data_IF_962800336245
#
_entry.id   IF_962800336245
#
_cell.length_a   1.000
_cell.length_b   1.000
_cell.length_c   1.000
_cell.angle_alpha   90.00
_cell.angle_beta   90.00
_cell.angle_gamma   90.00
#
_symmetry.space_group_name_H-M   'P 1'
#
loop_
_entity.id
_entity.type
_entity.pdbx_description
1 polymer ?
#
# COMPACT_ATOMS: atom_id res chain seq x y z
N UNK A 1 -29.92 -10.28 -39.93
CA UNK A 1 -29.08 -10.28 -40.12
C UNK A 1 -28.25 -10.34 -38.52
N UNK A 2 -27.49 -11.27 -37.93
CA UNK A 2 -27.54 -11.94 -36.38
C UNK A 2 -26.62 -10.89 -35.60
N UNK A 3 -27.28 -10.82 -34.21
CA UNK A 3 -26.72 -9.92 -33.33
C UNK A 3 -25.79 -10.56 -32.65
N UNK A 4 -24.51 -10.38 -32.33
CA UNK A 4 -23.82 -11.36 -31.64
C UNK A 4 -23.63 -10.97 -30.27
N UNK A 5 -24.34 -11.15 -28.91
CA UNK A 5 -24.19 -10.59 -28.22
C UNK A 5 -22.80 -11.04 -27.29
N UNK A 6 -21.74 -10.24 -27.16
CA UNK A 6 -20.75 -10.95 -26.11
C UNK A 6 -20.78 -10.72 -24.94
N UNK A 7 -21.08 -11.86 -24.14
CA UNK A 7 -21.15 -12.20 -22.73
C UNK A 7 -20.14 -11.90 -21.67
N UNK A 8 -19.99 -11.12 -20.81
CA UNK A 8 -18.98 -11.14 -20.22
C UNK A 8 -18.99 -12.24 -18.71
N UNK A 9 -18.03 -12.54 -18.15
CA UNK A 9 -18.51 -13.90 -17.07
C UNK A 9 -18.42 -12.26 -15.64
N UNK A 10 -19.22 -12.72 -14.83
CA UNK A 10 -19.61 -11.96 -13.98
C UNK A 10 -18.20 -12.98 -12.84
N UNK A 11 -17.74 -12.74 -12.26
CA UNK A 11 -16.94 -13.46 -10.66
C UNK A 11 -18.16 -13.55 -10.03
N UNK A 12 -18.48 -14.64 -9.34
CA UNK A 12 -19.27 -14.95 -8.61
C UNK A 12 -18.31 -15.25 -6.93
N UNK A 13 -17.77 -14.47 -6.24
CA UNK A 13 -17.42 -14.78 -4.71
C UNK A 13 -18.74 -15.41 -4.36
N UNK A 14 -18.22 -17.01 -4.51
CA UNK A 14 -19.72 -17.92 -3.31
C UNK A 14 -18.18 -18.33 -1.72
N UNK A 15 -18.56 -17.00 -0.69
CA UNK A 15 -18.67 -17.42 0.58
C UNK A 15 -19.29 -18.89 0.87
N UNK A 16 -18.62 -19.64 1.33
CA UNK A 16 -19.19 -21.13 1.37
C UNK A 16 -18.70 -21.13 2.95
N UNK A 17 -19.31 -20.15 4.25
CA UNK A 17 -19.40 -20.96 5.67
C UNK A 17 -20.25 -21.96 5.82
N UNK A 18 -19.73 -23.51 5.57
CA UNK A 18 -20.54 -24.53 5.97
C UNK A 18 -19.74 -25.08 7.03
N UNK A 19 -20.35 -25.04 8.14
CA UNK A 19 -20.55 -26.04 9.82
C UNK A 19 -21.42 -26.92 9.19
N UNK A 20 -20.77 -27.88 8.85
CA UNK A 20 -21.59 -29.03 9.33
C UNK A 20 -21.57 -29.88 10.37
N UNK A 21 -22.51 -29.75 11.63
CA UNK A 21 -22.61 -30.60 12.49
C UNK A 21 -23.22 -32.11 12.50
N UNK A 22 -22.33 -33.06 12.15
CA UNK A 22 -22.04 -34.28 12.15
C UNK A 22 -22.25 -35.00 13.37
N UNK A 23 -23.78 -35.56 13.92
CA UNK A 23 -24.07 -36.09 14.95
C UNK A 23 -23.95 -37.56 14.33
N UNK A 24 -23.27 -38.41 14.69
CA UNK A 24 -23.14 -39.59 14.69
C UNK A 24 -23.49 -40.14 15.81
N UNK A 25 -24.42 -41.17 15.65
CA UNK A 25 -24.48 -42.03 17.29
C UNK A 25 -24.10 -43.23 16.45
N UNK A 26 -23.37 -43.66 17.50
CA UNK A 26 -22.52 -44.65 17.40
C UNK A 26 -22.30 -44.99 19.39
N UNK A 27 -22.51 -46.44 19.21
CA UNK A 27 -22.75 -47.15 20.33
C UNK A 27 -22.12 -47.41 21.33
N UNK A 28 -22.21 -47.23 22.63
CA UNK A 28 -21.45 -46.77 23.92
C UNK A 28 -20.80 -48.65 23.79
N UNK A 29 -19.78 -48.65 24.68
CA UNK A 29 -18.41 -49.50 24.50
C UNK A 29 -18.03 -48.61 25.51
N UNK A 30 -17.77 -48.65 26.68
CA UNK A 30 -17.55 -48.21 28.22
C UNK A 30 -16.06 -49.03 28.29
N UNK A 31 -15.19 -48.40 27.56
CA UNK A 31 -13.62 -48.31 27.43
C UNK A 31 -13.40 -47.74 29.02
N UNK A 32 -12.30 -48.23 30.41
CA UNK A 32 -12.18 -47.59 31.38
C UNK A 32 -11.35 -46.13 31.25
N UNK A 33 -12.38 -44.77 31.47
CA UNK A 33 -12.03 -43.81 30.96
C UNK A 33 -10.52 -43.20 31.98
N UNK A 34 -9.28 -43.58 31.49
CA UNK A 34 -8.05 -43.18 32.17
C UNK A 34 -8.39 -41.30 32.20
N UNK A 35 -8.95 -41.22 33.88
CA UNK A 35 -8.73 -39.95 33.82
C UNK A 35 -8.03 -39.04 33.33
N UNK A 36 -8.32 -38.31 32.54
CA UNK A 36 -7.28 -37.33 32.24
C UNK A 36 -6.34 -36.70 33.39
N UNK A 37 -4.78 -36.50 33.18
CA UNK A 37 -4.58 -35.49 34.44
C UNK A 37 -4.95 -34.47 34.60
N UNK A 38 -5.56 -33.59 35.59
CA UNK A 38 -5.77 -31.90 35.51
C UNK A 38 -4.85 -31.36 34.95
N UNK A 39 -3.35 -31.73 34.35
CA UNK A 39 -2.00 -31.33 33.60
C UNK A 39 -2.70 -31.47 32.60
N UNK A 40 -3.00 -32.75 32.17
CA UNK A 40 -2.80 -32.97 30.65
C UNK A 40 -4.31 -32.47 29.85
N UNK A 41 -5.14 -32.04 30.87
CA UNK A 41 -6.37 -30.79 30.40
C UNK A 41 -6.35 -29.68 30.04
N UNK A 42 -4.66 -28.82 31.05
CA UNK A 42 -4.88 -27.67 31.37
C UNK A 42 -3.42 -27.49 30.10
N UNK A 43 -2.52 -28.77 30.00
CA UNK A 43 -1.89 -28.53 28.86
C UNK A 43 -2.82 -28.31 26.90
N UNK A 44 -3.95 -28.95 26.91
CA UNK A 44 -4.46 -29.43 26.19
C UNK A 44 -5.50 -28.11 25.67
N UNK A 45 -5.96 -27.48 26.71
CA UNK A 45 -6.98 -26.14 26.35
C UNK A 45 -5.75 -24.77 26.63
N UNK A 46 -4.33 -25.11 26.85
CA UNK A 46 -3.59 -23.92 27.06
C UNK A 46 -2.71 -24.31 25.11
N UNK A 47 -2.86 -25.27 24.47
CA UNK A 47 -2.41 -25.64 23.37
C UNK A 47 -4.06 -24.92 21.99
N UNK A 48 -5.06 -24.98 22.68
CA UNK A 48 -6.32 -24.57 22.13
C UNK A 48 -6.22 -23.28 22.39
N UNK A 49 -6.19 -22.70 22.94
CA UNK A 49 -6.06 -21.06 23.40
C UNK A 49 -4.94 -20.40 22.44
N UNK A 50 -3.63 -21.04 22.10
CA UNK A 50 -2.44 -20.46 21.60
C UNK A 50 -2.94 -20.69 19.88
N UNK A 51 -2.86 -21.65 19.55
CA UNK A 51 -3.41 -21.58 18.30
C UNK A 51 -5.00 -20.63 17.77
N UNK A 52 -5.98 -20.85 18.77
CA UNK A 52 -7.02 -19.28 18.49
C UNK A 52 -6.14 -18.02 18.40
N UNK A 53 -5.58 -17.60 19.51
CA UNK A 53 -4.69 -16.59 19.55
C UNK A 53 -3.77 -15.89 18.45
N UNK A 54 -3.05 -17.32 18.02
CA UNK A 54 -2.00 -16.99 16.96
C UNK A 54 -2.75 -16.78 15.77
N UNK A 55 -4.11 -17.52 15.26
CA UNK A 55 -4.89 -17.39 14.01
C UNK A 55 -5.66 -16.07 14.44
N UNK A 56 -5.96 -15.66 15.56
CA UNK A 56 -6.83 -14.00 15.21
C UNK A 56 -5.71 -12.93 15.44
N UNK A 57 -4.47 -13.17 15.26
CA UNK A 57 -3.14 -12.41 15.34
C UNK A 57 -3.14 -12.05 13.68
N UNK A 58 -2.94 -13.24 13.31
CA UNK A 58 -2.61 -13.39 11.68
C UNK A 58 -3.61 -12.47 10.89
N UNK A 59 -5.11 -12.82 11.53
CA UNK A 59 -5.91 -12.31 10.80
C UNK A 59 -5.65 -10.38 11.27
N UNK A 60 -5.05 -10.25 12.51
CA UNK A 60 -5.50 -8.61 12.38
C UNK A 60 -4.00 -8.39 11.76
N UNK A 61 -2.41 -8.86 11.69
CA UNK A 61 -1.57 -8.56 10.34
C UNK A 61 -1.93 -8.25 9.35
N UNK A 62 -2.95 -9.25 8.72
CA UNK A 62 -3.32 -9.07 7.36
C UNK A 62 -4.56 -8.19 7.50
N UNK A 63 -5.17 -7.84 8.47
CA UNK A 63 -6.41 -6.22 8.07
C UNK A 63 -5.31 -5.09 8.63
N UNK A 64 -4.58 -5.05 9.25
CA UNK A 64 -3.35 -4.11 9.42
C UNK A 64 -2.72 -3.43 7.96
N UNK A 65 -2.46 -4.85 7.03
CA UNK A 65 -1.77 -4.66 6.15
C UNK A 65 -2.76 -3.66 4.76
N UNK A 66 -3.83 -4.62 5.12
CA UNK A 66 -5.09 -4.04 4.13
C UNK A 66 -5.87 -2.64 4.11
N UNK A 67 -5.67 -1.84 6.07
CA UNK A 67 -6.19 -0.90 6.44
C UNK A 67 -4.52 0.04 5.94
N UNK A 68 -3.13 0.16 6.39
CA UNK A 68 -2.36 0.72 5.33
C UNK A 68 -2.37 1.02 4.26
N UNK A 69 -2.67 0.39 3.33
CA UNK A 69 -2.55 0.02 1.78
C UNK A 69 -4.04 0.86 1.65
N UNK A 70 -4.70 1.09 2.24
CA UNK A 70 -6.01 1.60 1.71
C UNK A 70 -5.75 3.27 2.48
N UNK A 71 -4.95 3.38 3.54
CA UNK A 71 -4.47 4.81 4.05
C UNK A 71 -4.02 5.23 3.02
N UNK A 72 -2.77 4.99 2.64
CA UNK A 72 -2.11 5.29 1.56
C UNK A 72 -2.27 5.71 0.18
N UNK A 73 -3.52 4.82 -0.33
CA UNK A 73 -4.02 5.26 -1.29
C UNK A 73 -5.04 6.46 -1.11
N UNK A 74 -5.74 6.24 0.20
CA UNK A 74 -6.85 7.80 0.43
C UNK A 74 -5.52 8.85 0.81
N UNK A 75 -3.94 8.83 1.19
CA UNK A 75 -3.36 9.82 0.99
C UNK A 75 -3.19 10.35 -0.41
N UNK A 76 -3.09 9.77 -1.10
CA UNK A 76 -2.47 9.76 -2.90
C UNK A 76 -3.85 10.76 -3.62
N UNK A 77 -5.20 10.01 -3.39
CA UNK A 77 -6.48 10.62 -3.07
C UNK A 77 -6.46 12.16 -2.71
N UNK A 78 -6.19 12.36 -1.67
CA UNK A 78 -6.36 13.53 -1.10
C UNK A 78 -5.34 14.37 -2.13
N UNK A 79 -4.50 14.16 -2.36
CA UNK A 79 -3.12 15.10 -2.87
C UNK A 79 -3.66 15.27 -4.46
N UNK A 80 -3.89 14.40 -5.11
CA UNK A 80 -4.86 14.38 -6.52
C UNK A 80 -6.09 15.35 -6.40
N UNK A 81 -6.94 15.42 -5.43
CA UNK A 81 -8.02 16.28 -5.05
C UNK A 81 -7.55 17.60 -4.98
N UNK A 82 -6.38 17.60 -4.44
CA UNK A 82 -5.88 19.32 -4.22
C UNK A 82 -5.10 19.66 -5.46
N UNK A 83 -4.39 18.88 -6.26
CA UNK A 83 -4.43 19.55 -7.58
C UNK A 83 -5.33 19.49 -8.77
N UNK A 84 -6.11 18.56 -8.34
CA UNK A 84 -7.68 18.91 -9.55
C UNK A 84 -8.13 19.91 -8.95
N UNK A 85 -8.43 20.82 -7.89
CA UNK A 85 -8.81 22.12 -7.36
C UNK A 85 -8.36 23.21 -7.91
N UNK A 86 -6.88 23.32 -7.47
CA UNK A 86 -6.04 23.81 -8.55
C UNK A 86 -5.96 23.71 -9.88
N UNK A 87 -6.06 23.65 -10.81
CA UNK A 87 -6.04 22.82 -12.07
C UNK A 87 -7.62 24.25 -12.37
N UNK A 88 -8.91 23.32 -11.30
CA UNK A 88 -10.22 23.69 -11.97
C UNK A 88 -9.85 25.48 -11.32
N UNK A 89 -9.51 25.99 -10.56
CA UNK A 89 -9.07 27.24 -10.16
C UNK A 89 -8.32 27.83 -11.38
N UNK A 90 -7.59 27.79 -12.13
CA UNK A 90 -6.61 28.27 -13.36
C UNK A 90 -7.67 27.73 -14.25
N UNK A 91 -7.87 27.11 -14.77
CA UNK A 91 -9.32 26.45 -15.84
C UNK A 91 -10.18 27.50 -15.33
N UNK A 92 -11.00 28.33 -14.27
CA UNK A 92 -11.76 29.37 -14.09
C UNK A 92 -11.16 30.74 -14.66
N UNK A 93 -10.04 30.81 -14.29
CA UNK A 93 -9.09 32.23 -14.31
C UNK A 93 -9.29 32.70 -15.63
N UNK A 94 -8.59 31.64 -16.71
CA UNK A 94 -8.43 31.29 -17.88
C UNK A 94 -9.31 31.52 -18.89
N UNK A 95 -11.15 31.14 -18.03
CA UNK A 95 -12.27 31.21 -18.98
C UNK A 95 -12.87 32.76 -18.64
N UNK A 96 -12.42 32.92 -16.94
CA UNK A 96 -12.77 34.60 -16.97
C UNK A 96 -12.25 35.41 -17.43
N UNK A 97 -10.48 35.75 -17.73
CA UNK A 97 -10.16 36.28 -18.58
C UNK A 97 -10.58 36.29 -20.01
N UNK A 98 -10.69 34.82 -20.65
CA UNK A 98 -11.75 35.31 -22.04
C UNK A 98 -12.68 35.46 -22.05
N UNK A 99 -13.91 35.57 -21.03
CA UNK A 99 -15.02 36.20 -21.30
C UNK A 99 -14.96 37.82 -20.97
N UNK A 100 -13.81 38.24 -20.26
CA UNK A 100 -13.43 39.64 -20.11
C UNK A 100 -13.34 40.37 -21.42
N UNK A 101 -12.39 39.88 -22.18
CA UNK A 101 -11.45 40.20 -23.30
C UNK A 101 -12.81 39.99 -24.46
N UNK A 102 -13.78 39.29 -24.71
CA UNK A 102 -14.95 38.98 -25.31
C UNK A 102 -16.31 40.63 -25.16
N UNK A 103 -16.46 40.52 -23.89
CA UNK A 103 -16.66 41.72 -23.08
C UNK A 103 -16.38 43.03 -23.73
N UNK A 104 -15.03 42.89 -23.70
CA UNK A 104 -13.91 44.72 -23.96
C UNK A 104 -14.46 44.72 -25.58
N UNK A 105 -14.12 43.33 -26.16
CA UNK A 105 -14.36 43.72 -28.16
C UNK A 105 -15.77 43.53 -28.32
N UNK A 106 -16.56 43.24 -27.63
CA UNK A 106 -18.05 43.14 -28.05
C UNK A 106 -18.03 44.71 -27.96
N UNK A 107 -17.86 45.60 -27.07
CA UNK A 107 -18.31 46.80 -26.38
C UNK A 107 -17.26 47.70 -27.53
N UNK A 108 -16.19 47.62 -27.74
CA UNK A 108 -15.53 47.87 -28.92
C UNK A 108 -15.86 48.17 -30.48
N UNK A 109 -16.47 46.97 -30.67
CA UNK A 109 -17.16 46.95 -31.91
C UNK A 109 -18.57 47.56 -32.01
N UNK A 110 -19.37 47.85 -30.88
CA UNK A 110 -20.72 48.47 -31.18
C UNK A 110 -20.15 49.80 -30.64
N UNK A 111 -19.05 50.00 -29.98
CA UNK A 111 -18.58 51.89 -30.09
C UNK A 111 -18.31 52.40 -31.36
N UNK A 112 -17.73 51.41 -32.34
CA UNK A 112 -16.82 51.73 -34.00
C UNK A 112 -18.00 51.59 -34.73
N UNK A 113 -19.31 51.57 -34.25
CA UNK A 113 -20.57 51.43 -35.58
C UNK A 113 -21.16 50.13 -36.06
N UNK A 114 -20.39 48.91 -35.73
CA UNK A 114 -20.91 47.70 -35.38
C UNK A 114 -20.37 47.34 -36.93
N UNK A 115 -20.21 45.71 -36.85
CA UNK A 115 -20.03 45.08 -38.29
C UNK A 115 -20.09 46.17 -39.94
N UNK A 116 -20.96 46.60 -39.76
CA UNK A 116 -21.31 47.94 -41.16
C UNK A 116 -20.40 48.30 -41.11
N UNK A 117 -19.79 49.17 -40.07
CA UNK A 117 -18.63 50.38 -40.28
C UNK A 117 -17.23 49.69 -40.89
N UNK A 118 -16.90 48.27 -40.44
CA UNK A 118 -15.79 47.88 -41.28
C UNK A 118 -16.56 48.13 -42.74
N UNK A 119 -17.01 47.64 -43.09
CA UNK A 119 -17.65 47.15 -44.84
C UNK A 119 -17.45 49.07 -45.35
N UNK A 120 -18.12 50.14 -44.39
CA UNK A 120 -18.36 50.58 -45.12
C UNK A 120 -16.42 51.84 -45.39
N UNK A 121 -15.95 51.60 -44.55
CA UNK A 121 -14.29 52.00 -44.37
C UNK A 121 -13.38 51.20 -45.63
N UNK A 122 -13.98 49.92 -46.57
CA UNK A 122 -13.42 49.44 -47.30
C UNK A 122 -14.14 50.12 -48.59
N UNK A 123 -15.27 50.51 -48.70
CA UNK A 123 -16.45 50.81 -49.74
C UNK A 123 -16.04 52.25 -49.91
N UNK A 124 -15.52 53.23 -48.81
CA UNK A 124 -14.95 54.45 -48.95
C UNK A 124 -13.50 54.83 -49.35
N UNK A 125 -12.67 53.65 -49.52
CA UNK A 125 -11.76 53.76 -50.13
C UNK A 125 -11.40 54.76 -51.36
N UNK A 126 -10.58 55.78 -51.71
CA UNK A 126 -9.75 56.56 -52.78
C UNK A 126 -9.18 56.43 -53.48
N UNK A 127 -8.81 54.98 -53.59
CA UNK A 127 -7.78 54.07 -54.61
C UNK A 127 -7.30 52.55 -54.04
N UNK A 128 -7.53 51.99 -55.30
CA UNK A 128 -6.93 50.28 -54.99
C UNK A 128 -6.19 50.24 -54.36
N UNK A 129 -5.22 50.86 -53.82
CA UNK A 129 -4.10 50.84 -52.98
C UNK A 129 -4.24 50.41 -51.64
N UNK A 130 -5.21 51.90 -51.09
CA UNK A 130 -6.15 51.80 -50.21
C UNK A 130 -6.61 50.84 -49.62
N UNK A 131 -7.95 50.57 -50.79
CA UNK A 131 -8.74 48.89 -50.54
C UNK A 131 -7.98 47.88 -50.63
N UNK A 132 -7.08 47.60 -51.50
CA UNK A 132 -6.22 46.38 -50.79
C UNK A 132 -5.77 46.34 -49.06
N UNK A 133 -5.09 47.51 -48.97
CA UNK A 133 -4.22 47.58 -47.29
C UNK A 133 -5.83 47.72 -46.24
N UNK A 134 -7.27 48.06 -46.75
CA UNK A 134 -8.19 48.24 -45.99
C UNK A 134 -8.68 46.54 -45.63
N UNK A 135 -8.53 45.92 -47.10
CA UNK A 135 -8.84 44.42 -46.81
C UNK A 135 -8.11 44.05 -45.93
N UNK A 136 -6.66 44.18 -45.80
CA UNK A 136 -5.99 43.21 -45.21
C UNK A 136 -5.85 43.23 -43.64
N UNK A 137 -5.91 44.66 -43.21
CA UNK A 137 -6.85 44.58 -42.00
C UNK A 137 -7.95 44.38 -41.91
N UNK A 138 -8.85 43.80 -42.60
CA UNK A 138 -9.96 43.31 -42.38
C UNK A 138 -9.99 41.56 -41.86
N UNK A 139 -9.51 41.42 -42.97
CA UNK A 139 -9.02 39.55 -43.00
C UNK A 139 -7.67 39.37 -41.92
N UNK A 140 -7.65 40.31 -41.18
CA UNK A 140 -5.84 40.52 -39.68
C UNK A 140 -7.47 40.57 -38.50
N UNK A 141 -8.34 40.94 -38.67
CA UNK A 141 -9.39 41.50 -37.25
C UNK A 141 -10.18 40.30 -37.42
N UNK A 142 -10.52 39.57 -38.52
CA UNK A 142 -11.64 38.54 -38.62
C UNK A 142 -10.23 37.01 -38.35
N UNK A 143 -9.15 37.37 -38.85
CA UNK A 143 -8.52 36.06 -38.51
C UNK A 143 -8.71 35.81 -36.95
N UNK A 144 -8.03 37.07 -36.02
CA UNK A 144 -8.09 37.27 -34.45
C UNK A 144 -9.74 36.99 -34.00
N UNK A 145 -10.19 37.60 -34.55
CA UNK A 145 -11.57 37.06 -33.68
C UNK A 145 -12.14 35.42 -33.78
N UNK A 146 -11.92 34.76 -35.05
CA UNK A 146 -11.69 33.09 -35.28
C UNK A 146 -10.36 32.49 -34.31
N UNK A 147 -9.92 32.65 -34.32
CA UNK A 147 -8.62 32.71 -32.60
C UNK A 147 -9.30 32.87 -31.88
N UNK A 148 -9.58 33.81 -31.38
CA UNK A 148 -10.18 33.89 -30.06
C UNK A 148 -11.80 33.36 -29.74
N UNK A 149 -12.37 32.96 -30.64
CA UNK A 149 -13.39 31.75 -30.46
C UNK A 149 -12.86 30.22 -30.37
N UNK A 150 -11.56 30.25 -30.91
CA UNK A 150 -11.10 28.61 -30.64
C UNK A 150 -10.52 28.67 -29.75
N UNK A 151 -9.59 29.90 -28.87
CA UNK A 151 -9.17 29.81 -27.59
C UNK A 151 -10.56 29.57 -26.69
N UNK A 152 -11.38 30.70 -26.62
CA UNK A 152 -12.80 30.26 -25.77
C UNK A 152 -13.41 28.76 -25.67
N UNK A 153 -14.12 28.23 -26.82
CA UNK A 153 -14.02 26.85 -26.64
C UNK A 153 -12.69 25.53 -26.39
N UNK A 154 -12.00 25.94 -26.35
CA UNK A 154 -10.70 25.32 -25.62
C UNK A 154 -10.99 25.52 -24.03
N UNK A 155 -11.08 27.24 -23.55
CA UNK A 155 -11.16 27.36 -22.15
C UNK A 155 -12.50 26.63 -21.65
N UNK A 156 -13.78 27.06 -22.21
CA UNK A 156 -14.51 25.82 -21.75
C UNK A 156 -14.47 24.20 -21.74
N UNK A 157 -14.01 24.25 -22.66
CA UNK A 157 -13.32 22.19 -22.39
C UNK A 157 -12.86 21.99 -21.05
N UNK A 158 -11.56 22.68 -21.66
CA UNK A 158 -10.32 22.64 -20.18
C UNK A 158 -11.43 23.03 -18.65
N UNK A 159 -12.16 23.91 -18.59
CA UNK A 159 -13.17 24.42 -17.39
C UNK A 159 -14.00 22.76 -16.83
N UNK A 160 -14.60 22.45 -18.20
CA UNK A 160 -15.41 21.13 -18.14
C UNK A 160 -14.79 20.00 -17.43
N UNK A 161 -13.26 19.60 -18.32
CA UNK A 161 -12.78 18.42 -18.10
C UNK A 161 -11.93 18.46 -16.51
N UNK A 162 -11.62 20.06 -16.28
CA UNK A 162 -11.63 20.36 -14.77
C UNK A 162 -12.23 20.06 -13.50
N UNK A 163 -13.25 20.05 -14.10
CA UNK A 163 -14.91 20.30 -12.79
C UNK A 163 -14.95 18.75 -12.63
N UNK A 164 -15.06 17.94 -14.24
CA UNK A 164 -15.39 16.45 -13.93
C UNK A 164 -14.43 15.49 -13.18
N UNK A 165 -12.54 16.12 -12.81
CA UNK A 165 -11.68 15.65 -12.49
C UNK A 165 -11.52 15.63 -10.70
N UNK A 166 -12.51 16.86 -10.71
CA UNK A 166 -12.48 17.14 -9.65
C UNK A 166 -13.56 16.32 -8.60
N UNK A 167 -14.90 16.39 -9.19
CA UNK A 167 -16.03 15.45 -9.13
C UNK A 167 -15.51 14.12 -8.71
N UNK A 168 -14.48 13.23 -9.68
CA UNK A 168 -14.02 11.97 -9.77
C UNK A 168 -12.80 11.85 -8.47
N UNK A 169 -11.43 12.57 -8.43
CA UNK A 169 -11.01 12.62 -7.16
C UNK A 169 -11.62 12.92 -6.06
N UNK A 170 -12.62 13.49 -5.99
CA UNK A 170 -13.88 13.79 -4.59
C UNK A 170 -14.32 12.09 -4.47
N UNK A 171 -14.79 12.07 -5.15
CA UNK A 171 -15.56 10.37 -5.66
C UNK A 171 -14.67 9.22 -4.41
N UNK A 172 -13.65 9.31 -5.47
CA UNK A 172 -12.39 8.40 -4.99
C UNK A 172 -11.81 8.68 -3.55
N UNK A 173 -11.71 9.65 -3.40
CA UNK A 173 -11.41 10.25 -1.32
C UNK A 173 -12.40 9.47 -0.92
N UNK A 174 -13.49 10.64 -1.23
CA UNK A 174 -14.91 9.63 -0.20
C UNK A 174 -14.95 8.24 -0.09
N UNK A 175 -14.50 7.32 -1.30
CA UNK A 175 -14.97 5.93 -1.30
C UNK A 175 -13.73 5.32 -0.03
N UNK A 176 -12.24 5.84 -0.48
CA UNK A 176 -11.29 5.51 0.36
C UNK A 176 -11.23 5.73 1.64
N UNK A 177 -12.01 6.74 2.26
CA UNK A 177 -12.03 7.00 3.40
C UNK A 177 -12.94 6.13 4.33
N UNK A 178 -14.22 5.82 3.37
CA UNK A 178 -14.92 4.57 3.89
C UNK A 178 -14.34 3.14 4.06
N UNK A 179 -13.43 3.29 3.19
CA UNK A 179 -12.86 2.03 3.39
C UNK A 179 -11.51 1.87 4.48
N UNK A 180 -10.78 3.05 4.32
CA UNK A 180 -10.19 2.92 6.12
C UNK A 180 -11.11 2.90 7.35
N UNK A 181 -12.21 3.63 7.59
CA UNK A 181 -13.16 3.22 8.76
C UNK A 181 -13.42 1.80 8.77
N UNK A 182 -13.77 1.06 7.73
CA UNK A 182 -14.24 -0.19 7.68
C UNK A 182 -12.98 -1.23 8.32
N UNK A 183 -11.70 -0.99 7.53
CA UNK A 183 -10.57 -1.49 7.58
C UNK A 183 -9.97 -1.43 9.10
N UNK A 184 -10.29 -0.58 10.07
CA UNK A 184 -9.78 0.11 11.04
C UNK A 184 -10.52 -0.47 12.32
N UNK A 185 -12.09 -0.55 11.57
CA UNK A 185 -13.01 -1.04 12.43
C UNK A 185 -12.88 -3.16 12.61
N UNK A 186 -12.13 -3.24 11.68
CA UNK A 186 -12.05 -5.21 11.35
C UNK A 186 -10.55 -4.89 12.11
N UNK A 187 -9.97 -4.17 12.59
CA UNK A 187 -8.61 -4.69 13.16
C UNK A 187 -8.89 -4.69 15.01
N UNK A 188 -9.70 -3.63 15.03
CA UNK A 188 -10.25 -3.32 16.31
C UNK A 188 -10.88 -4.66 16.77
N UNK A 189 -11.92 -4.84 16.24
CA UNK A 189 -12.49 -6.57 16.56
C UNK A 189 -11.72 -7.87 16.62
N UNK A 190 -10.64 -7.61 15.65
CA UNK A 190 -9.87 -8.79 15.89
C UNK A 190 -9.08 -8.60 17.08
N UNK A 191 -9.03 -7.71 17.34
CA UNK A 191 -7.91 -7.28 18.81
C UNK A 191 -8.82 -7.39 19.83
N UNK A 192 -10.06 -6.72 19.79
CA UNK A 192 -10.91 -7.17 20.73
C UNK A 192 -11.55 -8.53 21.34
N UNK A 193 -11.87 -9.47 20.34
CA UNK A 193 -11.65 -10.92 20.20
C UNK A 193 -10.27 -11.50 21.19
N UNK A 194 -9.06 -11.19 20.41
CA UNK A 194 -7.83 -11.67 20.97
C UNK A 194 -7.98 -11.44 23.07
N UNK A 195 -8.00 -10.20 22.92
CA UNK A 195 -7.96 -9.27 24.49
C UNK A 195 -9.11 -10.46 25.49
N UNK A 196 -10.64 -10.37 24.88
CA UNK A 196 -12.11 -10.96 25.06
C UNK A 196 -11.38 -12.51 25.57
N UNK A 197 -10.61 -13.56 24.88
CA UNK A 197 -9.84 -14.65 25.04
C UNK A 197 -9.09 -14.73 25.98
N UNK A 198 -8.20 -13.90 26.15
CA UNK A 198 -7.11 -13.62 27.25
C UNK A 198 -7.49 -13.30 28.43
N UNK A 199 -8.61 -12.72 28.85
CA UNK A 199 -9.35 -12.33 29.57
C UNK A 199 -9.77 -13.56 30.07
N UNK A 200 -10.73 -14.44 29.70
CA UNK A 200 -11.37 -15.22 29.85
C UNK A 200 -10.98 -16.83 30.12
N UNK A 201 -9.23 -16.96 29.75
CA UNK A 201 -8.77 -17.65 30.14
C UNK A 201 -7.76 -17.92 31.62
N UNK A 202 -8.09 -19.03 31.77
CA UNK A 202 -7.63 -19.13 33.63
C UNK A 202 -6.01 -18.90 33.38
N UNK A 203 -5.03 -18.42 34.74
CA UNK A 203 -4.00 -18.25 34.75
C UNK A 203 -2.79 -19.10 34.52
N UNK A 204 -3.38 -20.36 35.06
CA UNK A 204 -2.21 -21.26 34.61
C UNK A 204 -2.26 -21.49 33.22
N UNK A 205 -3.45 -21.41 32.89
CA UNK A 205 -3.92 -21.80 31.06
C UNK A 205 -3.02 -20.67 30.55
N UNK A 206 -2.46 -20.01 30.90
CA UNK A 206 -1.85 -18.54 30.11
C UNK A 206 -0.31 -18.98 30.49
N UNK A 207 -0.21 -19.38 31.24
CA UNK A 207 1.27 -19.70 32.04
C UNK A 207 1.78 -20.57 31.25
N UNK A 208 0.84 -21.83 30.75
CA UNK A 208 1.25 -22.96 29.98
C UNK A 208 1.51 -22.66 28.72
N UNK A 209 0.60 -21.73 28.25
CA UNK A 209 0.40 -21.58 26.99
C UNK A 209 1.17 -20.62 26.06
N UNK A 210 1.72 -19.87 27.45
CA UNK A 210 3.44 -18.61 27.00
C UNK A 210 5.04 -19.91 27.03
N UNK A 211 4.54 -21.00 27.60
CA UNK A 211 5.95 -21.55 28.23
C UNK A 211 5.69 -22.42 26.41
N UNK A 212 4.79 -22.82 25.88
CA UNK A 212 4.63 -23.69 24.76
C UNK A 212 5.15 -22.65 23.70
N UNK A 213 4.73 -21.68 23.80
CA UNK A 213 5.11 -20.37 22.67
C UNK A 213 6.78 -20.82 22.98
N UNK A 214 7.27 -20.14 24.31
CA UNK A 214 8.93 -19.56 23.84
C UNK A 214 9.27 -21.30 23.54
N UNK A 215 8.58 -22.53 23.84
CA UNK A 215 9.53 -23.79 23.17
C UNK A 215 9.35 -23.54 22.11
N UNK A 216 8.01 -22.93 21.04
CA UNK A 216 7.99 -23.30 19.73
C UNK A 216 8.72 -22.30 18.70
N UNK A 217 9.20 -20.99 19.40
CA UNK A 217 9.89 -19.80 19.05
C UNK A 217 11.33 -20.49 19.01
N UNK A 218 11.45 -21.22 19.86
CA UNK A 218 13.23 -22.10 20.13
C UNK A 218 13.16 -22.90 19.08
N UNK A 219 12.64 -23.68 18.67
CA UNK A 219 12.59 -24.76 17.88
C UNK A 219 12.05 -24.24 16.34
N UNK A 220 11.31 -23.32 16.12
CA UNK A 220 11.54 -22.30 14.99
C UNK A 220 13.52 -21.77 14.40
N UNK A 221 14.16 -21.36 15.51
CA UNK A 221 15.08 -20.74 16.05
C UNK A 221 15.95 -21.99 15.23
N UNK A 222 16.54 -22.86 16.20
CA UNK A 222 17.31 -24.42 15.44
C UNK A 222 16.97 -24.80 14.31
N UNK A 223 15.47 -24.71 13.74
CA UNK A 223 15.21 -25.29 12.62
C UNK A 223 15.77 -24.27 11.54
N UNK A 224 15.32 -22.64 11.82
CA UNK A 224 16.49 -21.59 10.57
C UNK A 224 17.81 -21.73 11.09
N UNK A 225 18.48 -21.91 12.01
CA UNK A 225 19.82 -22.07 12.21
C UNK A 225 20.03 -23.33 11.34
N UNK A 226 19.62 -24.47 11.64
CA UNK A 226 20.01 -25.36 10.63
C UNK A 226 19.64 -25.14 9.20
N UNK A 227 18.52 -24.66 8.81
CA UNK A 227 18.23 -24.35 7.18
C UNK A 227 19.59 -23.28 6.55
N UNK A 228 19.73 -22.28 7.32
CA UNK A 228 21.19 -21.54 7.03
C UNK A 228 22.48 -21.98 7.24
N UNK A 229 22.65 -23.15 7.99
CA UNK A 229 23.85 -24.33 7.65
C UNK A 229 23.58 -25.44 6.80
N UNK A 230 22.40 -25.73 6.14
CA UNK A 230 22.27 -26.75 5.44
C UNK A 230 22.16 -26.39 4.13
N UNK A 231 22.10 -24.48 3.52
CA UNK A 231 22.26 -24.35 2.62
C UNK A 231 23.60 -24.18 1.90
N UNK A 232 24.36 -24.78 2.75
CA UNK A 232 26.22 -25.09 2.61
C UNK A 232 26.55 -23.60 2.31
N UNK A 233 26.12 -22.65 2.89
CA UNK A 233 27.36 -21.58 2.95
C UNK A 233 28.15 -21.85 3.43
N UNK A 234 29.88 -22.01 3.14
CA UNK A 234 30.88 -22.04 3.75
C UNK A 234 30.64 -20.51 4.37
N UNK A 235 30.50 -20.44 5.24
CA UNK A 235 30.79 -18.59 5.92
C UNK A 235 32.47 -18.48 6.07
N UNK A 236 33.04 -19.37 6.03
CA UNK A 236 34.43 -19.10 6.10
C UNK A 236 35.24 -19.00 4.81
N UNK A 237 34.60 -19.10 3.99
CA UNK A 237 35.08 -19.23 2.02
C UNK A 237 35.00 -17.89 1.21
N UNK A 238 33.38 -17.35 1.71
CA UNK A 238 33.04 -16.18 1.18
C UNK A 238 33.81 -14.92 1.73
N UNK A 239 33.87 -13.72 0.74
CA UNK A 239 35.17 -13.01 1.13
C UNK A 239 33.19 -12.65 1.80
N UNK A 240 33.74 -12.09 3.62
CA UNK A 240 32.44 -11.57 4.19
C UNK A 240 31.62 -10.04 3.63
N UNK A 241 30.90 -10.24 2.68
CA UNK A 241 30.46 -8.97 2.02
C UNK A 241 29.28 -8.56 3.34
N UNK A 242 30.45 -7.48 3.42
CA UNK A 242 30.28 -6.46 4.55
C UNK A 242 28.90 -5.77 4.34
N UNK A 243 27.65 -6.03 5.07
CA UNK A 243 26.45 -5.57 4.62
C UNK A 243 26.64 -3.75 4.90
N UNK A 244 26.60 -3.39 3.40
CA UNK A 244 26.57 -1.96 3.11
C UNK A 244 26.30 -1.42 3.89
N UNK A 245 26.99 -0.06 3.99
CA UNK A 245 27.07 1.22 4.97
C UNK A 245 25.49 1.42 5.16
N UNK A 246 24.61 1.80 3.86
CA UNK A 246 23.16 1.42 4.04
C UNK A 246 22.16 0.44 4.95
N UNK A 247 22.77 -0.70 4.69
CA UNK A 247 22.01 -1.58 5.69
C UNK A 247 22.58 -1.68 7.23
N UNK A 248 23.61 -1.36 7.40
CA UNK A 248 24.57 -1.23 8.86
C UNK A 248 23.61 0.06 9.95
N UNK A 249 23.29 0.93 8.96
CA UNK A 249 22.68 2.21 9.44
C UNK A 249 21.28 2.15 9.79
N UNK A 250 20.97 1.27 8.37
CA UNK A 250 19.32 0.64 8.99
C UNK A 250 19.01 -0.19 10.04
N UNK A 251 19.94 -1.08 10.30
CA UNK A 251 19.97 -2.22 11.55
C UNK A 251 20.23 -1.51 12.74
N UNK A 252 21.19 -0.60 12.74
CA UNK A 252 21.44 0.69 13.79
C UNK A 252 20.18 0.96 14.36
N UNK A 253 19.96 1.84 13.45
CA UNK A 253 18.16 2.36 13.96
C UNK A 253 16.97 1.44 14.54
N UNK A 254 17.32 0.22 13.81
CA UNK A 254 16.27 -0.72 14.15
C UNK A 254 16.30 -1.39 15.29
N UNK A 255 17.51 -1.91 15.79
CA UNK A 255 18.21 -1.85 16.83
C UNK A 255 17.71 -0.84 17.94
N UNK A 256 17.86 0.44 17.97
CA UNK A 256 17.82 0.99 18.79
C UNK A 256 16.62 1.75 19.26
N UNK A 257 15.64 1.22 18.54
CA UNK A 257 13.88 0.77 18.29
C UNK A 257 13.58 -0.11 19.54
N UNK A 258 14.55 -0.94 20.01
CA UNK A 258 14.30 -2.18 20.78
C UNK A 258 13.42 -1.88 22.08
N UNK A 259 12.44 -2.63 22.34
CA UNK A 259 11.11 -2.50 23.86
C UNK A 259 10.57 -1.65 23.50
N UNK A 260 10.50 -0.83 22.37
CA UNK A 260 9.43 0.38 22.02
C UNK A 260 7.82 -0.40 21.81
N UNK A 261 6.87 -0.23 21.83
CA UNK A 261 5.37 -0.83 21.53
C UNK A 261 4.86 -0.81 20.34
N UNK A 262 4.20 -2.26 19.88
CA UNK A 262 3.91 -2.21 18.50
C UNK A 262 2.72 -1.67 18.70
N UNK A 263 2.21 -0.86 17.80
CA UNK A 263 0.79 -0.22 16.94
C UNK A 263 0.65 -0.46 15.69
N UNK A 264 -0.60 -0.76 15.46
CA UNK A 264 -0.70 -0.95 13.81
C UNK A 264 -0.58 0.43 13.47
N UNK A 265 -0.09 0.68 12.02
CA UNK A 265 -0.08 1.86 11.62
C UNK A 265 0.74 2.84 11.66
N UNK A 266 1.75 2.78 12.88
CA UNK A 266 2.89 3.64 13.13
C UNK A 266 4.16 3.58 13.01
N UNK A 267 5.01 4.81 12.17
CA UNK A 267 5.65 4.53 12.17
C UNK A 267 6.69 5.34 12.81
N UNK A 268 6.73 5.76 14.30
CA UNK A 268 7.42 5.85 14.97
C UNK A 268 7.70 7.25 15.57
N UNK A 269 7.82 7.95 16.40
CA UNK A 269 9.07 7.51 17.04
C UNK A 269 8.70 6.83 18.33
N UNK A 270 7.68 6.67 18.96
CA UNK A 270 6.98 6.07 20.31
C UNK A 270 6.56 5.00 20.12
N UNK A 271 5.99 4.37 18.89
CA UNK A 271 5.81 3.21 18.18
C UNK A 271 6.19 2.39 17.18
N UNK A 272 6.00 1.63 16.61
CA UNK A 272 5.79 1.22 15.41
C UNK A 272 5.10 -0.22 14.98
N UNK A 273 4.42 -0.42 13.94
CA UNK A 273 4.30 -1.72 12.90
C UNK A 273 5.53 -2.00 12.71
N UNK A 274 5.04 -3.50 11.92
CA UNK A 274 6.57 -3.90 10.92
C UNK A 274 6.90 -3.32 10.26
N UNK A 275 6.40 -2.90 8.71
CA UNK A 275 6.73 -2.20 7.80
C UNK A 275 7.06 -0.49 8.23
N UNK A 276 6.55 -0.49 9.16
CA UNK A 276 6.91 1.45 10.14
C UNK A 276 8.32 0.89 10.63
N UNK A 277 8.42 0.06 11.07
CA UNK A 277 10.17 -0.03 11.38
C UNK A 277 11.06 -0.37 10.85
N UNK A 278 10.70 -1.40 9.65
CA UNK A 278 11.32 -1.21 8.41
C UNK A 278 11.65 0.38 7.10
N UNK A 279 10.96 0.77 7.08
CA UNK A 279 10.67 2.17 6.85
C UNK A 279 11.08 3.33 7.41
N UNK A 280 11.24 3.07 8.87
CA UNK A 280 11.61 4.42 9.61
C UNK A 280 13.40 3.57 9.75
N UNK A 281 13.83 2.65 9.64
CA UNK A 281 15.37 2.27 9.74
C UNK A 281 16.14 2.69 8.53
N UNK A 282 15.11 2.44 7.08
CA UNK A 282 16.04 2.70 5.90
C UNK A 282 15.56 4.20 5.91
N UNK A 283 14.71 4.86 5.91
CA UNK A 283 14.34 6.37 6.28
C UNK A 283 15.33 7.02 6.63
N UNK A 284 16.32 6.36 8.13
CA UNK A 284 17.61 6.67 8.65
C UNK A 284 18.73 6.75 8.04
N UNK A 285 18.79 5.71 7.49
CA UNK A 285 20.09 5.45 6.44
C UNK A 285 20.12 6.13 5.37
N UNK A 286 18.90 7.07 4.77
CA UNK A 286 19.29 7.53 3.35
C UNK A 286 17.84 7.33 2.91
N UNK A 287 17.50 5.96 2.74
CA UNK A 287 16.18 5.23 1.68
C UNK A 287 14.68 5.44 2.08
N UNK A 288 14.38 5.57 1.42
CA UNK A 288 12.85 6.25 1.44
C UNK A 288 12.39 4.63 1.06
N UNK A 289 11.75 3.60 1.54
CA UNK A 289 10.79 2.31 1.63
C UNK A 289 9.39 2.95 1.53
N UNK A 290 8.70 2.07 0.62
CA UNK A 290 7.52 2.15 0.62
C UNK A 290 6.52 1.91 2.07
N UNK A 291 5.49 2.29 2.13
CA UNK A 291 4.61 2.27 3.41
C UNK A 291 4.22 0.57 3.78
N UNK A 292 4.22 0.03 2.75
CA UNK A 292 3.53 -1.32 3.20
C UNK A 292 4.52 -2.38 3.13
N UNK A 293 4.50 -3.33 3.58
CA UNK A 293 4.95 -4.83 3.70
C UNK A 293 5.28 -5.49 2.05
N UNK A 294 3.54 -5.34 1.43
CA UNK A 294 3.65 -5.66 0.38
C UNK A 294 4.47 -4.88 -1.08
N UNK A 295 4.54 -3.86 -0.42
CA UNK A 295 4.79 -2.45 -1.42
C UNK A 295 6.47 -2.69 -1.30
N UNK A 296 7.47 -3.07 0.38
CA UNK A 296 8.31 -2.86 0.39
C UNK A 296 9.44 -4.27 -0.29
N UNK A 297 8.23 -5.63 -0.70
CA UNK A 297 8.51 -6.95 -1.49
C UNK A 297 8.91 -6.26 -2.51
N UNK A 298 9.06 -5.30 -3.37
CA UNK A 298 9.53 -4.71 -4.46
C UNK A 298 10.63 -3.57 -4.54
N UNK A 299 10.61 -3.58 -3.24
CA UNK A 299 11.87 -2.51 -2.80
C UNK A 299 13.36 -2.74 -3.37
N UNK A 300 14.04 -3.67 -4.19
CA UNK A 300 15.06 -4.59 -4.09
C UNK A 300 15.15 -5.76 -4.97
N UNK A 301 15.88 -6.27 -4.99
CA UNK A 301 16.59 -7.76 -5.54
C UNK A 301 16.24 -8.45 -4.43
N UNK A 302 15.50 -9.62 -4.77
CA UNK A 302 14.88 -10.63 -3.95
C UNK A 302 16.48 -11.68 -3.90
N UNK A 303 16.46 -12.08 -2.44
CA UNK A 303 17.70 -12.75 -1.84
C UNK A 303 17.22 -14.00 -1.46
N UNK A 304 18.45 -15.10 -1.64
CA UNK A 304 18.03 -16.49 -1.73
C UNK A 304 18.53 -17.14 -0.05
N UNK A 305 17.25 -17.92 0.97
CA UNK A 305 17.76 -17.69 1.95
C UNK A 305 19.16 -17.78 2.67
N UNK A 306 19.94 -18.73 1.82
CA UNK A 306 21.38 -19.03 2.31
C UNK A 306 22.22 -17.68 1.57
N UNK A 307 21.84 -16.55 1.02
CA UNK A 307 22.60 -15.49 0.51
C UNK A 307 22.50 -13.98 1.34
N UNK A 308 21.77 -14.60 2.88
CA UNK A 308 20.93 -13.56 3.94
C UNK A 308 22.22 -12.75 4.66
N UNK A 309 22.06 -11.32 4.17
CA UNK A 309 23.20 -10.19 4.71
C UNK A 309 22.13 -9.50 5.63
N UNK A 310 23.08 -8.81 7.16
CA UNK A 310 22.27 -8.12 7.68
C UNK A 310 21.96 -7.15 7.51
N UNK A 311 20.90 -6.47 7.21
CA UNK A 311 20.02 -5.10 6.84
C UNK A 311 18.69 -5.63 5.49
N UNK A 312 19.01 -7.00 5.57
CA UNK A 312 17.91 -7.74 4.44
C UNK A 312 16.52 -7.57 4.86
N UNK A 313 15.02 -7.23 3.69
CA UNK A 313 14.46 -7.64 4.40
C UNK A 313 13.50 -9.09 4.49
N UNK A 314 13.07 -9.45 5.44
CA UNK A 314 12.62 -10.64 5.26
C UNK A 314 11.01 -10.92 5.42
N UNK A 315 10.45 -11.60 4.80
CA UNK A 315 8.91 -10.82 4.05
C UNK A 315 8.40 -12.74 4.59
N UNK A 316 6.75 -12.60 4.98
CA UNK A 316 5.65 -13.85 5.63
C UNK A 316 4.93 -13.34 4.66
N UNK A 317 4.16 -14.69 4.47
CA UNK A 317 2.94 -14.69 3.58
C UNK A 317 1.80 -15.82 3.83
N UNK A 318 0.74 -15.09 3.36
CA UNK A 318 -0.41 -16.61 4.21
C UNK A 318 -0.06 -17.25 2.83
N UNK A 319 -0.11 -16.76 1.93
CA UNK A 319 0.07 -17.89 0.37
C UNK A 319 0.95 -17.65 -0.48
N UNK A 320 2.40 -18.65 -0.36
CA UNK A 320 3.69 -18.46 -0.56
C UNK A 320 3.92 -18.22 -2.37
N UNK A 321 2.75 -18.75 -2.54
CA UNK A 321 2.85 -18.44 -4.15
C UNK A 321 2.32 -16.96 -4.95
N UNK A 322 1.62 -16.18 -3.60
CA UNK A 322 1.23 -14.57 -3.82
C UNK A 322 1.66 -14.06 -2.97
N UNK A 323 2.66 -12.69 -3.66
CA UNK A 323 2.56 -11.76 -2.66
C UNK A 323 2.02 -10.70 -2.15
N UNK A 324 1.10 -10.36 -2.97
CA UNK A 324 -0.36 -9.84 -2.42
C UNK A 324 -0.86 -10.34 -1.32
N UNK A 325 -0.58 -11.31 -0.56
CA UNK A 325 -0.94 -12.13 0.78
C UNK A 325 0.31 -11.68 1.73
N UNK A 326 1.23 -10.70 1.07
CA UNK A 326 2.12 -10.86 2.61
C UNK A 326 1.68 -9.68 3.44
N UNK A 327 2.01 -10.13 4.63
CA UNK A 327 0.93 -9.56 5.80
C UNK A 327 2.36 -8.99 6.98
N UNK A 328 3.54 -9.61 7.18
CA UNK A 328 4.46 -9.15 7.61
C UNK A 328 5.65 -8.84 7.37
N UNK A 329 7.14 -8.32 7.91
CA UNK A 329 8.11 -7.79 7.14
C UNK A 329 8.82 -7.67 8.65
N UNK A 330 10.27 -7.87 8.32
CA UNK A 330 11.33 -7.85 9.62
C UNK A 330 13.15 -7.43 8.85
N UNK A 331 13.71 -7.08 9.80
CA UNK A 331 15.20 -6.67 9.30
C UNK A 331 16.33 -7.88 9.65
N UNK A 332 16.52 -8.68 8.86
CA UNK A 332 17.88 -9.43 9.29
C UNK A 332 18.82 -8.95 9.81
N UNK A 333 19.23 -9.64 11.23
CA UNK A 333 20.15 -9.36 12.10
C UNK A 333 21.57 -9.97 11.85
N UNK A 334 21.49 -11.10 10.78
CA UNK A 334 22.63 -12.01 10.91
C UNK A 334 22.58 -13.29 11.67
N UNK A 335 22.86 -14.21 11.66
CA UNK A 335 23.00 -15.24 12.89
C UNK A 335 21.82 -16.32 12.80
N UNK A 336 20.96 -16.06 11.94
CA UNK A 336 19.54 -16.27 12.16
C UNK A 336 18.66 -15.40 12.60
N UNK A 337 18.83 -14.58 13.38
CA UNK A 337 18.18 -13.48 13.97
C UNK A 337 17.92 -12.06 13.24
N UNK A 338 16.43 -11.42 13.60
CA UNK A 338 16.19 -10.94 13.17
C UNK A 338 15.01 -9.27 14.22
N UNK A 339 15.53 -8.39 13.56
CA UNK A 339 14.41 -7.23 14.44
C UNK A 339 13.07 -6.97 14.42
N UNK A 340 12.31 -6.97 14.63
CA UNK A 340 11.14 -7.13 14.18
C UNK A 340 9.86 -6.73 14.93
N UNK A 341 8.75 -5.83 14.76
CA UNK A 341 7.91 -5.21 15.67
C UNK A 341 6.52 -6.35 15.44
N UNK A 342 6.26 -7.53 15.95
CA UNK A 342 5.73 -8.39 15.78
C UNK A 342 4.03 -8.62 16.09
N UNK A 343 3.31 -8.12 16.45
CA UNK A 343 2.35 -7.56 16.72
C UNK A 343 1.71 -7.30 18.11
N UNK A 344 0.61 -6.45 17.81
CA UNK A 344 0.00 -5.90 19.22
C UNK A 344 -0.02 -6.60 20.51
N UNK A 345 0.39 -6.07 21.44
CA UNK A 345 0.88 -6.30 22.64
C UNK A 345 2.04 -6.75 22.56
N UNK A 346 2.95 -6.75 21.92
CA UNK A 346 4.56 -6.94 22.21
C UNK A 346 5.28 -5.69 21.35
N UNK A 347 6.81 -5.87 21.87
CA UNK A 347 7.58 -4.57 21.45
C UNK A 347 8.26 -5.00 20.43
N UNK A 348 9.04 -4.07 19.80
CA UNK A 348 10.01 -4.00 18.87
C UNK A 348 11.36 -4.89 19.56
N UNK A 349 11.55 -5.92 18.82
CA UNK A 349 12.39 -7.32 19.60
C UNK A 349 13.61 -7.93 18.69
N UNK A 350 14.99 -8.15 19.61
CA UNK A 350 15.22 -9.82 18.44
C UNK A 350 14.68 -10.76 18.64
N UNK A 351 14.22 -11.56 17.26
CA UNK A 351 14.20 -13.09 17.67
C UNK A 351 14.35 -14.02 16.45
N UNK A 352 14.56 -15.04 16.63
CA UNK A 352 15.14 -15.83 15.96
C UNK A 352 14.11 -15.71 14.07
N UNK A 353 14.81 -15.78 13.39
CA UNK A 353 14.00 -16.12 11.90
C UNK A 353 13.09 -17.29 11.97
N UNK A 354 11.96 -17.28 11.69
CA UNK A 354 10.92 -18.68 11.58
C UNK A 354 10.79 -19.01 10.49
N UNK A 355 10.58 -20.33 9.47
CA UNK A 355 10.39 -20.37 8.23
C UNK A 355 8.47 -20.71 7.83
N UNK A 356 7.72 -20.51 9.12
CA UNK A 356 6.53 -20.94 8.46
C UNK A 356 5.73 -19.67 8.11
N UNK A 357 5.29 -19.37 7.16
CA UNK A 357 4.86 -18.68 6.69
C UNK A 357 5.96 -17.59 5.35
N UNK A 358 7.28 -18.01 5.49
CA UNK A 358 8.46 -17.18 4.73
C UNK A 358 8.20 -17.45 3.45
N UNK A 359 8.10 -16.29 2.48
CA UNK A 359 7.74 -16.13 1.75
C UNK A 359 9.39 -15.75 0.49
N UNK A 360 10.54 -14.79 0.71
CA UNK A 360 11.29 -14.77 0.48
C UNK A 360 12.04 -13.69 1.79
N UNK A 361 12.84 -13.27 0.85
CA UNK A 361 13.66 -11.87 1.37
C UNK A 361 13.99 -10.76 0.14
N UNK A 362 14.55 -9.31 0.72
CA UNK A 362 14.73 -8.50 -0.84
C UNK A 362 16.16 -7.59 -0.05
N UNK A 363 16.86 -7.40 -0.37
CA UNK A 363 17.98 -6.45 -0.51
C UNK A 363 18.02 -4.77 -0.57
N UNK A 364 17.08 -3.93 -0.22
CA UNK A 364 16.67 -2.92 -0.24
C UNK A 364 18.05 -1.77 -0.64
N UNK A 365 18.32 -1.15 -1.40
CA UNK A 365 19.60 -0.02 -2.19
C UNK A 365 20.77 -0.91 -2.90
N UNK A 366 20.24 -1.88 -3.52
CA UNK A 366 21.56 -3.09 -4.03
C UNK A 366 20.96 -3.03 -5.15
N UNK A 367 21.89 -2.74 -6.14
CA UNK A 367 21.51 -2.38 -8.06
C UNK A 367 21.45 -3.73 -8.18
N UNK A 368 20.45 -4.27 -8.88
CA UNK A 368 19.96 -4.95 -9.84
C UNK A 368 21.14 -5.29 -11.08
N UNK A 369 22.44 -5.80 -10.92
CA UNK A 369 23.49 -6.19 -11.63
C UNK A 369 22.03 -6.97 -13.03
N UNK A 370 22.51 -6.15 -14.25
CA UNK A 370 21.86 -6.84 -15.36
C UNK A 370 22.10 -8.18 -15.41
N UNK A 371 20.65 -9.06 -15.63
CA UNK A 371 21.12 -10.29 -15.23
C UNK A 371 21.57 -10.55 -17.45
N UNK A 372 22.90 -10.95 -17.05
CA UNK A 372 23.40 -11.66 -18.70
C UNK A 372 22.81 -12.22 -18.82
N UNK A 373 22.20 -11.36 -20.35
CA UNK A 373 20.98 -12.82 -21.13
C UNK A 373 21.96 -13.71 -21.52
N UNK A 374 21.96 -15.11 -21.53
CA UNK A 374 21.87 -16.36 -22.02
C UNK A 374 22.43 -15.82 -23.82
N UNK A 375 23.65 -15.61 -24.16
CA UNK A 375 23.80 -15.64 -25.47
C UNK A 375 23.40 -17.12 -26.08
N UNK A 376 22.74 -16.64 -27.39
CA UNK A 376 21.86 -17.69 -28.04
C UNK A 376 22.58 -19.05 -28.94
#
# INVERSE_FOLDING_TARGET
MQHTSSRRPTARWVAGLLLAGVLASAGVQTAPHAAASPIGDAKTRAAALRHQVDALRLQAEIATENYDETYAALGQAVNAHIEAQRTLDAARQTSGASADQKSLRARALYMSGGPSAIYLTVLTSGSITEVATRMHQVQAVVAGDAHQVQQDAQAVTRLDAATATLADSERLANRLQKQVAQQAGRVNALLGQTQALLDAADSRVLQIAEQQRQAAAAAAAAQAAAALSAAQVDLGSLPAVAASPLAKAALAFAQSQLGKPYLWGATGPASFDCSGLTGAAYAAAGLTLPRTSRQQWFAGPHVALGQLEPGDLLFWASDLSDPSTIHHVALYAGNGLMVAAPHTGDVVRVQPVYLDGYIGAVRPGATTAPTASPAG
#
